data_IF_822422571494
#
_entry.id   IF_822422571494
#
_cell.length_a   1.000
_cell.length_b   1.000
_cell.length_c   1.000
_cell.angle_alpha   90.00
_cell.angle_beta   90.00
_cell.angle_gamma   90.00
#
_symmetry.space_group_name_H-M   'P 1'
#
loop_
_entity.id
_entity.type
_entity.pdbx_description
1 polymer ?
#
# COMPACT_ATOMS: atom_id res chain seq x y z
N UNK A 1 18.96 -8.06 -26.67
CA UNK A 1 18.54 -7.47 -25.42
C UNK A 1 19.69 -6.99 -24.86
N UNK A 2 19.87 -5.75 -24.99
CA UNK A 2 21.25 -4.90 -24.10
C UNK A 2 21.30 -5.41 -22.67
N UNK A 3 22.18 -4.98 -21.76
CA UNK A 3 22.25 -5.12 -20.41
C UNK A 3 21.30 -4.08 -19.86
N UNK A 4 21.84 -2.97 -20.41
CA UNK A 4 20.58 -1.54 -20.24
C UNK A 4 19.29 -2.27 -20.08
N UNK A 5 18.88 -2.42 -21.25
CA UNK A 5 17.29 -2.71 -21.85
C UNK A 5 17.23 -3.48 -20.77
N UNK A 6 17.55 -4.69 -19.83
CA UNK A 6 17.68 -5.54 -18.88
C UNK A 6 16.91 -4.98 -18.04
N UNK A 7 18.15 -3.41 -17.12
CA UNK A 7 18.14 -3.06 -16.47
C UNK A 7 16.62 -1.65 -15.56
N UNK A 8 16.60 -0.94 -17.10
CA UNK A 8 15.23 -0.31 -17.28
C UNK A 8 13.98 -0.95 -17.13
N UNK A 9 13.80 -2.57 -17.86
CA UNK A 9 12.79 -3.47 -17.58
C UNK A 9 12.84 -3.61 -15.93
N UNK A 10 13.75 -3.69 -15.55
CA UNK A 10 13.62 -4.30 -14.18
C UNK A 10 13.22 -2.98 -13.03
N UNK A 11 13.61 -2.08 -13.39
CA UNK A 11 13.05 -0.60 -12.63
C UNK A 11 11.71 -0.46 -12.78
N UNK A 12 11.15 -0.30 -14.35
CA UNK A 12 9.92 -0.24 -14.42
C UNK A 12 9.01 -1.53 -13.99
N UNK A 13 9.03 -2.81 -13.75
CA UNK A 13 8.43 -3.51 -13.38
C UNK A 13 8.48 -3.44 -11.73
N UNK A 14 9.84 -3.23 -10.47
CA UNK A 14 9.73 -2.57 -9.66
C UNK A 14 8.50 -1.55 -9.55
N UNK A 15 8.79 -0.25 -10.22
CA UNK A 15 8.28 0.75 -10.21
C UNK A 15 6.43 0.24 -10.37
N UNK A 16 6.20 -0.70 -10.72
CA UNK A 16 4.62 -0.61 -11.49
C UNK A 16 4.32 -1.91 -10.17
N UNK A 17 4.91 -2.63 -9.81
CA UNK A 17 4.30 -3.59 -8.61
C UNK A 17 4.25 -2.70 -7.34
N UNK A 18 5.17 -1.83 -7.27
CA UNK A 18 5.16 -1.15 -6.01
C UNK A 18 4.01 -0.22 -5.97
N UNK A 19 3.50 0.73 -7.17
CA UNK A 19 2.48 0.75 -7.41
C UNK A 19 1.21 0.56 -6.97
N UNK A 20 1.38 -0.92 -7.67
CA UNK A 20 -0.10 -1.82 -7.60
C UNK A 20 -0.34 -2.07 -6.05
N UNK A 21 0.54 -2.29 -5.08
CA UNK A 21 0.62 -2.76 -3.68
C UNK A 21 0.24 -1.18 -2.65
N UNK A 22 0.53 -0.31 -3.21
CA UNK A 22 0.75 1.21 -2.55
C UNK A 22 -1.06 2.04 -3.04
N UNK A 23 -1.43 1.29 -4.34
CA UNK A 23 -2.84 1.62 -4.44
C UNK A 23 -3.78 0.70 -3.78
N UNK A 24 -3.38 -0.64 -3.61
CA UNK A 24 -4.14 -1.58 -3.18
C UNK A 24 -4.63 -1.14 -1.24
N UNK A 25 -3.15 -0.86 -0.80
CA UNK A 25 -3.77 -0.70 0.34
C UNK A 25 -3.97 0.60 0.87
N UNK A 26 -3.98 1.27 0.26
CA UNK A 26 -4.94 2.72 0.26
C UNK A 26 -6.47 2.96 -0.07
N UNK A 27 -6.38 2.14 -1.19
CA UNK A 27 -8.28 1.99 -0.78
C UNK A 27 -8.75 1.14 -0.07
N UNK A 28 -8.06 -0.01 0.75
CA UNK A 28 -8.47 -0.73 1.27
C UNK A 28 -8.16 0.00 3.04
N UNK A 29 -7.81 1.77 3.33
CA UNK A 29 -7.56 2.14 4.36
C UNK A 29 -6.10 1.83 4.94
N UNK A 30 -5.23 2.79 4.67
CA UNK A 30 -3.73 2.25 5.25
C UNK A 30 -3.89 4.12 5.69
N UNK A 31 -4.32 4.68 6.25
CA UNK A 31 -3.07 6.47 6.66
C UNK A 31 -3.84 6.97 7.66
N UNK A 32 -5.02 6.03 8.21
CA UNK A 32 -5.31 6.86 9.91
C UNK A 32 -4.87 6.16 10.56
N UNK A 33 -4.08 6.68 12.06
CA UNK A 33 -4.14 5.61 13.19
C UNK A 33 -5.15 5.19 14.05
N UNK A 34 -6.28 5.53 13.38
CA UNK A 34 -7.33 5.11 14.21
C UNK A 34 -8.14 3.74 13.43
N UNK A 35 -8.35 3.10 14.44
CA UNK A 35 -9.13 1.83 13.75
C UNK A 35 -10.28 2.19 12.70
N UNK A 36 -10.88 1.84 11.98
CA UNK A 36 -12.04 1.78 11.31
C UNK A 36 -12.70 1.20 10.66
N UNK A 37 -14.00 1.04 10.65
CA UNK A 37 -15.20 0.03 10.05
C UNK A 37 -15.64 0.46 8.79
N UNK A 38 -15.16 -0.11 7.46
CA UNK A 38 -15.46 0.63 6.48
C UNK A 38 -17.48 0.12 6.14
N UNK A 39 -17.76 -0.19 7.01
CA UNK A 39 -19.23 -0.98 7.10
C UNK A 39 -19.96 -0.62 8.57
N UNK A 40 -20.51 -1.36 9.39
CA UNK A 40 -21.38 -1.22 10.26
C UNK A 40 -20.35 -1.19 11.70
N UNK A 41 -19.80 -0.29 12.22
CA UNK A 41 -19.22 -0.52 13.58
C UNK A 41 -20.21 -0.79 14.94
N UNK A 42 -20.31 -1.90 15.43
CA UNK A 42 -21.89 -2.72 16.37
C UNK A 42 -20.87 -2.70 17.22
N UNK A 43 -21.62 -2.16 18.53
CA UNK A 43 -20.87 -2.27 19.97
C UNK A 43 -21.33 -3.58 20.45
N UNK A 44 -20.86 -3.73 22.20
CA UNK A 44 -21.14 -5.00 22.58
C UNK A 44 -22.98 -4.79 22.99
N UNK A 45 -23.45 -3.53 22.59
CA UNK A 45 -24.60 -3.40 22.98
C UNK A 45 -25.61 -3.76 21.88
N UNK A 46 -24.85 -4.23 20.49
CA UNK A 46 -25.57 -4.42 19.21
C UNK A 46 -26.21 -3.10 18.91
N UNK A 47 -25.70 -1.89 19.37
CA UNK A 47 -26.05 -0.69 18.77
C UNK A 47 -24.60 0.15 17.91
N UNK A 48 -25.12 0.72 16.12
CA UNK A 48 -24.20 1.23 15.51
C UNK A 48 -23.22 1.96 16.38
N UNK A 49 -21.96 2.22 16.28
CA UNK A 49 -21.27 3.28 17.21
C UNK A 49 -20.50 3.58 16.28
N UNK A 50 -19.92 5.23 16.95
CA UNK A 50 -19.72 5.82 15.22
C UNK A 50 -17.99 5.38 15.45
N UNK A 51 -17.55 6.05 14.44
CA UNK A 51 -15.87 5.99 14.25
C UNK A 51 -15.23 7.00 15.27
N UNK A 52 -14.18 6.40 15.47
CA UNK A 52 -13.12 5.53 15.48
C UNK A 52 -13.65 4.12 16.28
N UNK A 53 -13.87 2.89 15.93
CA UNK A 53 -13.87 1.76 16.55
C UNK A 53 -12.92 1.90 17.60
N UNK A 54 -13.66 1.28 19.20
CA UNK A 54 -13.39 0.84 20.12
C UNK A 54 -12.92 -0.37 20.23
N UNK A 55 -12.41 -0.97 21.66
CA UNK A 55 -11.89 -2.08 22.36
C UNK A 55 -13.28 -2.51 22.58
N UNK A 56 -13.79 -3.59 21.90
CA UNK A 56 -15.21 -4.19 22.47
C UNK A 56 -16.16 -4.58 21.21
N UNK A 57 -16.17 -3.43 19.93
CA UNK A 57 -16.66 -3.24 18.79
C UNK A 57 -16.57 -4.94 17.94
N UNK A 58 -17.12 -4.65 16.95
CA UNK A 58 -17.33 -5.67 15.94
C UNK A 58 -17.78 -5.03 14.60
N UNK A 59 -16.69 -5.16 13.60
CA UNK A 59 -17.00 -4.18 12.64
C UNK A 59 -17.53 -5.32 11.57
N UNK A 60 -18.82 -5.16 11.20
CA UNK A 60 -19.56 -5.54 9.72
C UNK A 60 -19.06 -5.03 8.70
N UNK A 61 -17.86 -5.82 7.78
CA UNK A 61 -17.77 -4.61 6.62
C UNK A 61 -18.83 -5.48 5.59
N UNK A 62 -19.88 -4.38 4.72
CA UNK A 62 -20.65 -5.04 3.86
C UNK A 62 -20.64 -5.69 3.22
N UNK A 63 -20.92 -6.36 3.01
CA UNK A 63 -20.49 -7.79 1.70
C UNK A 63 -19.71 -8.70 2.31
N UNK A 64 -20.23 -9.84 2.80
CA UNK A 64 -19.80 -11.18 2.95
C UNK A 64 -18.47 -11.58 3.35
N UNK A 65 -17.58 -10.51 4.05
CA UNK A 65 -16.31 -10.43 4.12
C UNK A 65 -16.24 -10.56 6.10
N UNK A 66 -17.19 -11.39 6.75
CA UNK A 66 -17.34 -12.00 7.79
C UNK A 66 -17.44 -10.73 9.01
N UNK A 67 -17.51 -10.99 10.39
CA UNK A 67 -17.80 -9.73 11.47
C UNK A 67 -16.18 -10.10 11.41
N UNK A 68 -15.13 -8.54 11.63
CA UNK A 68 -13.85 -8.77 11.92
C UNK A 68 -14.02 -7.70 14.00
N UNK A 69 -13.46 -8.41 14.74
CA UNK A 69 -13.17 -8.23 16.29
C UNK A 69 -12.23 -6.90 15.92
N UNK A 70 -12.08 -5.60 16.63
CA UNK A 70 -11.64 -4.54 17.09
C UNK A 70 -10.17 -5.00 17.01
N UNK A 71 -9.33 -5.97 17.58
CA UNK A 71 -7.90 -6.40 17.31
C UNK A 71 -7.80 -7.12 15.63
N UNK A 72 -8.76 -7.82 15.07
CA UNK A 72 -8.68 -7.94 13.72
C UNK A 72 -8.85 -7.01 12.98
N UNK A 73 -9.89 -6.13 13.21
CA UNK A 73 -9.41 -4.78 12.26
C UNK A 73 -8.41 -4.26 12.44
N UNK A 74 -7.79 -3.59 13.50
CA UNK A 74 -5.89 -3.27 13.75
C UNK A 74 -5.44 -3.91 13.16
N UNK A 75 -5.19 -5.53 12.98
CA UNK A 75 -4.40 -6.44 12.44
C UNK A 75 -3.98 -6.45 11.39
N UNK A 76 -5.41 -5.96 10.34
CA UNK A 76 -5.89 -5.63 8.95
C UNK A 76 -5.39 -4.60 8.78
N UNK A 77 -5.64 -3.73 9.23
CA UNK A 77 -5.33 -2.13 8.87
C UNK A 77 -3.54 -2.01 9.04
N UNK A 78 -3.02 -2.59 10.02
CA UNK A 78 -2.14 -2.25 10.20
C UNK A 78 -0.61 -3.06 9.07
N UNK A 79 -1.32 -4.49 8.63
CA UNK A 79 -0.68 -5.07 7.24
C UNK A 79 -0.97 -4.45 6.26
N UNK A 80 -2.28 -3.44 5.59
CA UNK A 80 -2.50 -2.78 4.87
C UNK A 80 -1.75 -1.03 5.04
N UNK A 81 -1.59 -0.64 5.85
CA UNK A 81 -0.34 0.16 6.23
C UNK A 81 1.11 -0.21 5.66
N UNK A 82 1.71 -1.88 5.91
CA UNK A 82 2.95 -1.91 5.42
C UNK A 82 2.83 -2.09 4.28
N UNK A 83 1.95 -2.93 3.37
CA UNK A 83 2.02 -3.00 2.09
C UNK A 83 1.92 -1.04 1.57
N UNK A 84 1.43 -0.34 1.94
CA UNK A 84 1.50 1.05 1.72
C UNK A 84 3.02 1.61 1.50
N UNK A 85 3.42 1.21 2.73
CA UNK A 85 4.97 1.91 3.09
C UNK A 85 6.04 1.04 2.45
N UNK A 86 5.59 -0.35 1.71
CA UNK A 86 6.48 -1.61 0.78
C UNK A 86 6.62 -0.74 -0.07
N UNK A 87 5.27 -0.79 -1.01
CA UNK A 87 4.99 -0.32 -2.06
C UNK A 87 5.68 1.55 -2.64
N UNK A 88 5.33 1.94 -1.63
CA UNK A 88 6.24 3.73 -1.56
C UNK A 88 8.00 3.66 -1.99
N UNK A 89 8.23 2.55 -1.14
CA UNK A 89 9.72 2.05 -1.10
C UNK A 89 10.01 1.78 -2.94
N UNK A 90 9.62 0.92 -3.18
CA UNK A 90 9.64 0.04 -4.41
C UNK A 90 9.20 1.32 -5.70
N UNK A 91 8.17 2.07 -5.80
CA UNK A 91 7.90 2.81 -6.39
C UNK A 91 9.31 3.83 -6.08
N UNK A 92 9.49 4.07 -5.05
CA UNK A 92 11.29 5.50 -4.58
C UNK A 92 12.38 4.68 -5.56
N UNK A 93 12.41 3.26 -5.23
CA UNK A 93 13.65 2.33 -6.08
C UNK A 93 13.41 2.60 -7.36
N UNK A 94 12.63 2.02 -7.59
CA UNK A 94 12.14 2.18 -9.46
C UNK A 94 12.69 3.41 -9.73
N UNK A 95 11.95 4.96 -9.60
CA UNK A 95 12.30 6.26 -10.02
C UNK A 95 13.82 6.29 -10.01
N UNK A 96 14.06 6.27 -8.64
CA UNK A 96 15.80 6.65 -8.54
C UNK A 96 16.66 5.72 -9.43
N UNK A 97 16.43 4.50 -9.50
CA UNK A 97 17.15 3.55 -10.91
C UNK A 97 16.85 4.19 -12.23
N UNK A 98 15.80 4.52 -12.49
CA UNK A 98 15.66 5.07 -13.51
C UNK A 98 16.19 6.16 -13.83
N UNK A 99 16.32 7.41 -13.36
CA UNK A 99 17.00 8.62 -12.93
C UNK A 99 18.40 8.28 -13.33
N UNK A 100 18.90 7.05 -12.22
CA UNK A 100 20.50 7.26 -12.14
C UNK A 100 20.85 6.81 -13.58
N UNK A 101 19.84 5.64 -14.51
CA UNK A 101 20.84 5.33 -15.67
C UNK A 101 20.24 6.19 -16.74
N UNK A 102 19.24 7.09 -16.53
CA UNK A 102 19.13 8.40 -17.67
C UNK A 102 20.14 9.51 -17.41
N UNK A 103 21.13 9.66 -16.24
CA UNK A 103 22.16 10.61 -16.11
C UNK A 103 23.51 9.71 -16.73
N UNK A 104 23.43 8.57 -16.53
CA UNK A 104 24.44 7.63 -16.91
C UNK A 104 24.45 7.73 -18.50
N UNK A 105 23.51 8.14 -18.94
CA UNK A 105 23.41 8.39 -20.71
C UNK A 105 24.14 9.79 -20.81
N UNK A 106 23.81 10.65 -19.94
CA UNK A 106 24.29 11.83 -20.31
C UNK A 106 25.38 11.99 -20.12
N UNK A 107 26.33 11.22 -19.22
CA UNK A 107 27.83 11.06 -19.53
C UNK A 107 28.35 10.67 -20.37
N UNK A 108 27.98 9.96 -21.07
CA UNK A 108 28.82 9.34 -22.48
C UNK A 108 29.42 10.26 -23.17
N UNK A 109 30.52 11.11 -22.99
CA UNK A 109 31.48 11.37 -24.06
C UNK A 109 31.43 10.79 -25.40
N UNK A 110 31.07 11.56 -26.38
CA UNK A 110 30.75 11.68 -28.02
C UNK A 110 32.18 10.98 -28.34
N UNK A 111 33.01 10.21 -28.35
CA UNK A 111 34.14 9.81 -29.17
C UNK A 111 33.70 9.93 -30.30
N UNK A 112 34.60 11.36 -31.16
CA UNK A 112 34.67 11.29 -32.73
C UNK A 112 35.08 10.43 -32.69
#
# INVERSE_FOLDING_TARGET
MTIRGVLVFACLTLGLWGLYQALEGVQNQGLVDEVTCMGHNMGPDQEEHGQPMVPGDRCSPGHGSGIRTYAQQRDFQRQQHRRVVAGLWSVGAGVAGLALLGRLKSHQPRSR
#
